data_IF_240564646118
#
_entry.id   IF_240564646118
#
_cell.length_a   1.000
_cell.length_b   1.000
_cell.length_c   1.000
_cell.angle_alpha   90.00
_cell.angle_beta   90.00
_cell.angle_gamma   90.00
#
_symmetry.space_group_name_H-M   'P 1'
#
loop_
_entity.id
_entity.type
_entity.pdbx_description
1 polymer ?
#
# COMPACT_ATOMS: atom_id res chain seq x y z
N UNK A 1 -15.83 11.24 -11.29
CA UNK A 1 -16.92 9.93 -10.95
C UNK A 1 -16.28 10.26 -9.34
N UNK A 2 -17.96 9.26 -8.85
CA UNK A 2 -18.18 9.87 -7.21
C UNK A 2 -17.28 8.20 -6.66
N UNK A 3 -16.71 8.51 -5.81
CA UNK A 3 -16.36 7.06 -4.55
C UNK A 3 -15.92 7.74 -3.63
N UNK A 4 -15.93 7.20 -2.69
CA UNK A 4 -15.55 7.10 -1.01
C UNK A 4 -14.47 6.35 -0.63
N UNK A 5 -13.61 6.82 -0.35
CA UNK A 5 -12.61 5.97 0.84
C UNK A 5 -13.02 5.17 2.06
N UNK A 6 -12.97 4.12 1.97
CA UNK A 6 -13.41 3.51 3.76
C UNK A 6 -12.34 2.23 4.14
N UNK A 7 -12.14 2.11 5.31
CA UNK A 7 -11.64 0.92 5.72
C UNK A 7 -12.23 -0.70 4.85
N UNK A 8 -11.48 -1.46 5.09
CA UNK A 8 -11.73 -2.77 4.54
C UNK A 8 -12.36 -3.38 5.28
N UNK A 9 -13.20 -4.31 4.92
CA UNK A 9 -14.12 -5.77 5.43
C UNK A 9 -13.32 -7.13 5.01
N UNK A 10 -13.71 -7.59 5.75
CA UNK A 10 -13.13 -9.60 5.07
C UNK A 10 -13.73 -9.81 4.15
N UNK A 11 -15.48 -9.07 3.74
CA UNK A 11 -16.15 -8.85 2.39
C UNK A 11 -15.52 -8.28 1.47
N UNK A 12 -14.36 -7.54 1.43
CA UNK A 12 -14.02 -7.05 0.34
C UNK A 12 -12.47 -7.76 -0.07
N UNK A 13 -12.57 -9.14 0.56
CA UNK A 13 -11.28 -10.11 0.25
C UNK A 13 -11.51 -10.55 -1.52
N UNK A 14 -12.48 -10.50 -1.90
CA UNK A 14 -12.56 -11.41 -3.59
C UNK A 14 -12.33 -10.04 -4.09
N UNK A 15 -12.81 -8.96 -4.09
CA UNK A 15 -12.08 -7.66 -4.83
C UNK A 15 -10.70 -7.36 -5.08
N UNK A 16 -10.16 -7.47 -3.86
CA UNK A 16 -8.45 -6.89 -3.16
C UNK A 16 -7.77 -8.70 -4.08
N UNK A 17 -8.62 -9.87 -4.10
CA UNK A 17 -7.49 -10.44 -4.89
C UNK A 17 -7.45 -10.65 -6.44
N UNK A 18 -8.76 -10.13 -7.01
CA UNK A 18 -9.02 -9.82 -8.36
C UNK A 18 -8.01 -8.70 -8.57
N UNK A 19 -8.43 -7.53 -8.26
CA UNK A 19 -6.94 -6.60 -8.27
C UNK A 19 -6.10 -7.20 -8.10
N UNK A 20 -5.22 -7.43 -7.26
CA UNK A 20 -3.95 -7.98 -7.06
C UNK A 20 -3.62 -8.86 -7.95
N UNK A 21 -4.61 -9.75 -8.33
CA UNK A 21 -4.53 -10.92 -9.54
C UNK A 21 -4.42 -10.58 -10.97
N UNK A 22 -4.85 -9.12 -11.43
CA UNK A 22 -4.34 -8.83 -12.93
C UNK A 22 -3.27 -8.26 -12.89
N UNK A 23 -2.43 -8.21 -11.81
CA UNK A 23 -0.93 -7.88 -11.85
C UNK A 23 0.31 -9.14 -12.25
N UNK A 24 -0.40 -9.75 -11.19
CA UNK A 24 0.73 -11.51 -10.96
C UNK A 24 1.11 -11.60 -12.41
N UNK A 25 0.41 -11.89 -13.23
CA UNK A 25 0.72 -12.14 -14.85
C UNK A 25 1.99 -10.51 -15.34
N UNK A 26 1.88 -9.85 -14.74
CA UNK A 26 3.12 -8.89 -15.28
C UNK A 26 4.39 -8.36 -14.49
N UNK A 27 5.33 -8.37 -15.16
CA UNK A 27 6.76 -9.11 -14.40
C UNK A 27 7.46 -7.24 -13.63
N UNK A 28 6.52 -6.33 -13.84
CA UNK A 28 7.26 -4.83 -13.32
C UNK A 28 5.94 -4.24 -12.32
N UNK A 29 5.41 -5.26 -11.67
CA UNK A 29 4.19 -4.83 -10.93
C UNK A 29 4.25 -5.27 -9.37
N UNK A 30 4.86 -6.70 -9.61
CA UNK A 30 4.65 -7.36 -8.21
C UNK A 30 5.71 -8.60 -8.67
N UNK A 31 6.66 -9.22 -7.58
CA UNK A 31 7.46 -10.33 -7.54
C UNK A 31 6.51 -11.45 -7.45
N UNK A 32 5.46 -11.16 -7.14
CA UNK A 32 4.51 -12.72 -6.67
C UNK A 32 4.33 -13.50 -8.12
N UNK A 33 4.34 -15.23 -8.02
CA UNK A 33 3.97 -15.75 -9.04
C UNK A 33 3.02 -15.93 -9.08
N UNK A 34 2.37 -16.70 -7.84
CA UNK A 34 0.98 -17.17 -7.53
C UNK A 34 0.31 -16.21 -6.95
N UNK A 35 -1.02 -15.86 -7.48
CA UNK A 35 -1.88 -15.26 -6.81
C UNK A 35 -2.53 -15.78 -5.44
N UNK A 36 -2.45 -15.42 -4.08
CA UNK A 36 -2.85 -15.76 -3.46
C UNK A 36 -4.10 -15.83 -3.04
N UNK A 37 -4.54 -17.32 -2.22
CA UNK A 37 -6.18 -17.65 -2.36
C UNK A 37 -6.71 -16.09 -1.90
N UNK A 38 -8.22 -16.46 -2.16
CA UNK A 38 -9.20 -15.17 -1.68
C UNK A 38 -9.19 -15.29 0.38
N UNK A 39 -9.35 -16.50 0.64
CA UNK A 39 -8.90 -16.66 2.15
C UNK A 39 -7.75 -15.94 2.91
N UNK A 40 -6.66 -16.24 2.34
CA UNK A 40 -5.69 -15.43 2.30
C UNK A 40 -5.79 -13.91 2.51
N UNK A 41 -6.62 -13.43 1.30
CA UNK A 41 -6.39 -11.58 1.09
C UNK A 41 -7.30 -11.50 2.60
N UNK A 42 -8.81 -12.46 2.90
CA UNK A 42 -9.40 -12.26 4.15
C UNK A 42 -8.72 -12.32 4.85
N UNK A 43 -7.75 -13.09 5.84
CA UNK A 43 -7.09 -13.02 6.49
C UNK A 43 -6.28 -11.94 6.52
N UNK A 44 -5.67 -11.37 5.52
CA UNK A 44 -4.70 -10.33 5.63
C UNK A 44 -5.28 -9.02 5.80
N UNK A 45 -6.64 -8.65 5.44
CA UNK A 45 -7.76 -7.55 5.78
C UNK A 45 -7.54 -7.73 6.72
N UNK A 46 -8.30 -8.92 8.13
CA UNK A 46 -8.32 -9.05 9.67
C UNK A 46 -7.03 -8.61 10.05
N UNK A 47 -6.15 -9.22 10.12
CA UNK A 47 -4.90 -8.88 10.79
C UNK A 47 -4.22 -7.57 10.67
N UNK A 48 -3.82 -7.01 9.37
CA UNK A 48 -4.08 -5.87 8.91
C UNK A 48 -4.59 -4.76 9.36
N UNK A 49 -5.69 -4.77 9.71
CA UNK A 49 -6.73 -3.76 10.95
C UNK A 49 -6.18 -4.06 12.18
N UNK A 50 -5.65 -5.12 12.41
CA UNK A 50 -5.55 -4.29 13.83
C UNK A 50 -4.36 -3.66 14.53
N UNK A 51 -3.48 -3.00 13.37
CA UNK A 51 -2.37 -2.02 13.09
C UNK A 51 -2.29 -1.46 12.71
N UNK A 52 -2.67 -1.57 11.02
CA UNK A 52 -2.42 -0.80 9.86
C UNK A 52 -3.87 -0.35 9.70
N UNK A 53 -3.79 0.74 8.94
CA UNK A 53 -4.92 0.94 8.11
C UNK A 53 -4.97 -0.12 6.34
N UNK A 54 -6.36 -0.35 6.44
CA UNK A 54 -6.38 -1.27 4.85
C UNK A 54 -7.77 -0.76 4.03
N UNK A 55 -7.34 0.31 3.44
CA UNK A 55 -8.31 0.76 3.06
C UNK A 55 -8.79 0.44 1.22
N UNK A 56 -10.07 0.87 1.21
CA UNK A 56 -10.60 0.58 -0.07
C UNK A 56 -11.32 2.10 -0.86
N UNK A 57 -11.05 1.75 -2.08
CA UNK A 57 -11.76 3.04 -2.86
C UNK A 57 -13.12 2.41 -3.28
N UNK A 58 -14.11 2.42 -2.82
CA UNK A 58 -15.60 2.24 -3.36
C UNK A 58 -16.31 3.39 -4.49
N UNK A 59 -17.20 2.71 -5.30
CA UNK A 59 -17.23 3.69 -6.42
C UNK A 59 -18.74 3.47 -6.30
N UNK A 60 -19.47 4.43 -6.12
CA UNK A 60 -21.09 4.57 -6.29
C UNK A 60 -21.53 3.04 -7.07
N UNK A 61 -21.22 2.18 -7.79
CA UNK A 61 -21.54 0.84 -8.14
C UNK A 61 -21.61 0.01 -6.99
N UNK A 62 -20.68 0.29 -5.62
CA UNK A 62 -20.19 -0.59 -4.55
C UNK A 62 -19.32 -1.11 -5.33
N UNK A 63 -18.65 -1.09 -6.58
CA UNK A 63 -17.61 -1.50 -6.91
C UNK A 63 -16.23 -1.32 -6.17
N UNK A 64 -15.23 -2.01 -5.90
CA UNK A 64 -13.86 -1.73 -5.52
C UNK A 64 -13.09 -1.33 -6.37
N UNK A 65 -12.97 0.49 -6.63
CA UNK A 65 -11.41 0.59 -7.80
C UNK A 65 -10.40 0.31 -7.20
N UNK A 66 -10.11 0.00 -6.35
CA UNK A 66 -8.59 0.11 -5.40
C UNK A 66 -8.44 0.32 -4.20
N UNK A 67 -6.97 -0.56 -3.31
CA UNK A 67 -6.81 -0.58 -2.35
C UNK A 67 -5.82 0.47 -1.72
N UNK A 68 -4.91 0.34 -0.84
CA UNK A 68 -4.09 0.83 0.15
C UNK A 68 -4.16 -0.19 1.40
N UNK A 69 -2.79 -0.52 1.72
CA UNK A 69 -2.64 -1.25 2.98
C UNK A 69 -1.36 -0.83 3.97
N UNK A 70 -1.54 -1.06 4.88
CA UNK A 70 0.49 -1.07 5.90
C UNK A 70 0.60 -2.30 6.20
N UNK A 71 2.18 -2.94 6.14
CA UNK A 71 2.40 -3.59 6.58
C UNK A 71 3.98 -3.05 7.62
N UNK A 72 4.50 -3.90 8.30
CA UNK A 72 5.72 -3.77 8.90
C UNK A 72 6.95 -3.41 7.82
N UNK A 73 7.43 -2.31 7.96
CA UNK A 73 8.54 -2.83 7.34
C UNK A 73 9.75 -3.78 7.60
N UNK A 74 10.23 -3.96 8.68
CA UNK A 74 10.97 -5.18 9.08
C UNK A 74 10.12 -5.57 10.28
N UNK A 75 10.56 -6.72 11.27
CA UNK A 75 10.40 -7.53 12.21
C UNK A 75 10.60 -7.14 13.62
N UNK A 76 11.54 -6.38 13.65
CA UNK A 76 11.87 -5.79 14.82
C UNK A 76 11.30 -4.90 15.30
N UNK A 77 11.10 -4.66 16.82
CA UNK A 77 10.96 -3.11 17.17
C UNK A 77 11.29 -1.88 17.21
N UNK A 78 12.51 -1.94 17.21
CA UNK A 78 12.89 -0.75 16.53
C UNK A 78 12.74 -0.11 15.52
N UNK A 79 11.66 -0.70 14.25
CA UNK A 79 11.38 -0.18 12.96
C UNK A 79 9.78 0.00 13.31
N UNK A 80 9.46 -0.22 14.72
CA UNK A 80 7.69 -0.13 14.88
C UNK A 80 7.33 1.35 14.02
N UNK A 81 7.51 2.75 13.79
CA UNK A 81 7.24 3.82 13.65
C UNK A 81 7.27 3.91 12.21
N UNK A 82 7.93 2.79 12.09
CA UNK A 82 7.55 2.55 9.89
C UNK A 82 7.25 1.67 9.14
N UNK A 83 6.39 1.73 8.44
CA UNK A 83 5.02 1.45 7.45
C UNK A 83 5.54 1.01 5.86
N UNK A 84 5.67 -0.25 5.59
CA UNK A 84 5.85 -0.26 4.31
C UNK A 84 3.98 -0.62 3.78
N UNK A 85 4.05 0.28 2.82
CA UNK A 85 2.95 0.50 1.97
C UNK A 85 2.65 -0.26 0.68
N UNK A 86 1.26 -0.50 0.33
CA UNK A 86 1.10 -1.01 -1.08
C UNK A 86 -0.29 -0.21 -1.65
N UNK A 87 0.09 -0.40 -2.47
CA UNK A 87 -1.09 0.28 -3.32
C UNK A 87 -1.41 -0.29 -4.60
N UNK A 88 -2.70 -0.54 -4.67
CA UNK A 88 -3.23 -1.26 -5.92
C UNK A 88 -4.35 -0.74 -6.41
N UNK A 89 -4.56 -0.44 -8.24
CA UNK A 89 -5.96 0.12 -8.20
C UNK A 89 -6.75 -0.70 -9.83
N UNK A 90 -7.46 -1.33 -9.45
CA UNK A 90 -8.75 -2.09 -10.43
C UNK A 90 -7.98 -1.75 -11.60
N UNK A 91 -7.55 -2.72 -12.80
CA UNK A 91 -7.50 -2.53 -14.46
C UNK A 91 -8.21 -1.64 -14.95
N UNK A 92 -9.44 -1.65 -14.74
CA UNK A 92 -10.91 -0.79 -15.53
C UNK A 92 -10.44 0.57 -14.72
N UNK A 93 -10.68 0.64 -13.26
CA UNK A 93 -10.75 1.91 -12.39
C UNK A 93 -9.86 3.01 -13.43
N UNK A 94 -10.95 4.23 -13.56
CA UNK A 94 -10.86 5.39 -14.01
C UNK A 94 -9.45 6.10 -13.60
N UNK A 95 -8.87 6.34 -14.87
CA UNK A 95 -7.49 6.94 -14.96
C UNK A 95 -7.29 8.49 -14.13
N UNK A 96 -6.60 8.82 -13.79
CA UNK A 96 -6.41 10.25 -13.84
C UNK A 96 -7.59 11.36 -12.93
N UNK A 97 -8.44 10.19 -12.36
CA UNK A 97 -9.70 11.03 -11.27
C UNK A 97 -9.41 10.90 -10.06
N UNK A 98 -7.85 10.84 -9.06
CA UNK A 98 -7.11 11.10 -7.93
C UNK A 98 -7.38 9.81 -7.02
N UNK A 99 -7.82 8.84 -7.44
CA UNK A 99 -8.09 7.70 -6.59
C UNK A 99 -7.04 7.28 -5.52
N UNK A 100 -5.53 6.97 -6.28
CA UNK A 100 -4.55 6.58 -5.86
C UNK A 100 -4.50 7.87 -4.58
N UNK A 101 -4.39 9.02 -5.43
CA UNK A 101 -4.27 10.55 -4.22
C UNK A 101 -5.31 10.43 -2.85
N UNK A 102 -6.31 10.06 -3.51
CA UNK A 102 -7.46 9.93 -2.14
C UNK A 102 -6.74 8.76 -1.34
N UNK A 103 -6.57 7.87 -1.44
CA UNK A 103 -6.37 6.05 -0.56
C UNK A 103 -5.01 7.10 0.09
N UNK A 104 -4.14 7.17 -0.43
CA UNK A 104 -2.51 7.91 -0.05
C UNK A 104 -3.29 9.12 1.46
N UNK A 105 -3.93 9.62 1.06
CA UNK A 105 -4.42 10.95 1.72
C UNK A 105 -5.10 10.45 3.32
N UNK A 106 -5.96 9.61 3.09
CA UNK A 106 -6.67 8.78 4.02
C UNK A 106 -5.60 8.14 4.81
N UNK A 107 -5.33 7.23 4.06
CA UNK A 107 -3.68 6.21 4.70
C UNK A 107 -2.95 7.18 5.77
N UNK A 108 -2.23 8.14 4.93
CA UNK A 108 -0.96 8.88 6.04
C UNK A 108 -1.22 9.53 6.88
N UNK A 109 -3.03 10.13 6.94
CA UNK A 109 -3.68 10.14 7.83
C UNK A 109 -3.90 9.61 8.83
N UNK A 110 -4.60 8.60 8.61
CA UNK A 110 -4.75 7.56 9.93
C UNK A 110 -3.73 7.05 10.71
N UNK A 111 -2.15 6.99 9.70
CA UNK A 111 -0.78 6.25 10.36
C UNK A 111 0.06 7.88 10.85
N UNK A 112 -0.19 8.61 10.88
CA UNK A 112 -0.08 10.14 11.24
C UNK A 112 -1.19 9.79 12.77
N UNK A 113 -2.10 9.76 13.03
CA UNK A 113 -3.26 9.79 14.07
C UNK A 113 -2.66 8.92 14.87
N UNK A 114 -2.13 7.89 14.70
CA UNK A 114 -1.45 6.24 14.89
C UNK A 114 0.14 7.16 15.83
N UNK A 115 0.97 8.24 15.30
CA UNK A 115 2.05 8.23 15.54
C UNK A 115 3.33 7.13 14.90
N UNK A 116 2.54 7.32 13.44
CA UNK A 116 3.92 6.60 12.77
C UNK A 116 4.64 7.88 12.09
N UNK A 117 5.60 7.47 12.12
CA UNK A 117 6.83 8.83 11.38
C UNK A 117 6.87 8.70 9.68
N UNK A 118 7.11 7.29 9.21
CA UNK A 118 7.77 6.74 7.59
C UNK A 118 6.86 6.02 7.19
N UNK A 119 6.16 6.32 5.58
CA UNK A 119 5.93 5.15 4.54
C UNK A 119 6.73 4.94 3.53
N UNK A 120 7.30 3.90 3.29
CA UNK A 120 7.65 3.61 2.55
C UNK A 120 7.22 2.56 1.40
N UNK A 121 7.29 2.59 0.00
CA UNK A 121 7.18 2.39 -1.37
C UNK A 121 8.31 1.21 -1.56
N UNK A 122 7.78 0.52 -1.51
CA UNK A 122 8.64 -0.74 -2.82
C UNK A 122 8.20 -0.96 -4.13
N UNK A 123 9.27 -0.54 -4.66
CA UNK A 123 8.58 -0.31 -6.31
C UNK A 123 9.41 -1.72 -7.59
N UNK A 124 8.72 -2.12 -7.95
CA UNK A 124 9.69 -2.57 -9.46
C UNK A 124 10.33 -1.00 -9.95
N UNK A 125 11.68 -1.60 -10.72
CA UNK A 125 12.10 0.10 -11.26
C UNK A 125 11.72 0.46 -12.46
N UNK A 126 11.03 -0.68 -13.20
CA UNK A 126 10.60 -0.16 -14.37
C UNK A 126 9.06 -0.03 -14.65
N UNK A 127 8.72 -0.26 -12.86
CA UNK A 127 6.85 0.55 -12.93
C UNK A 127 7.16 1.95 -13.03
N UNK A 128 6.74 2.66 -14.44
CA UNK A 128 7.20 4.16 -14.22
C UNK A 128 5.75 5.12 -13.46
N UNK A 129 4.64 4.05 -13.56
CA UNK A 129 3.79 5.11 -13.37
C UNK A 129 3.06 4.72 -11.65
N UNK A 130 3.97 3.88 -10.87
CA UNK A 130 4.12 3.82 -9.60
C UNK A 130 5.06 4.75 -8.75
N UNK A 131 6.47 5.11 -9.67
CA UNK A 131 7.45 6.01 -10.03
C UNK A 131 6.64 7.09 -9.88
N UNK A 132 6.14 7.89 -10.94
CA UNK A 132 5.71 9.05 -11.18
C UNK A 132 4.38 9.27 -9.88
N UNK A 133 3.17 8.57 -9.53
CA UNK A 133 2.79 8.03 -8.16
C UNK A 133 3.43 9.07 -7.15
N UNK A 134 4.52 7.87 -6.64
CA UNK A 134 5.16 8.06 -5.59
C UNK A 134 5.80 9.57 -5.39
N UNK A 135 6.48 10.20 -6.23
CA UNK A 135 7.19 11.58 -6.64
C UNK A 135 5.72 12.81 -6.54
N UNK A 136 4.52 12.30 -7.19
CA UNK A 136 3.73 13.60 -6.85
C UNK A 136 3.18 13.22 -5.75
N UNK A 137 2.82 12.66 -4.98
CA UNK A 137 2.77 12.28 -3.84
C UNK A 137 3.95 12.92 -2.58
N UNK A 138 5.00 13.13 -2.77
CA UNK A 138 6.32 13.77 -2.24
C UNK A 138 6.89 12.96 -1.56
N UNK A 139 7.14 11.34 -1.95
CA UNK A 139 7.77 10.80 -1.43
C UNK A 139 9.43 10.89 -2.62
N UNK A 140 10.85 10.69 -1.59
CA UNK A 140 11.97 10.89 -2.05
C UNK A 140 12.69 8.98 -2.19
N UNK A 141 13.14 9.22 -3.50
CA UNK A 141 14.25 8.06 -3.41
C UNK A 141 15.36 7.50 -2.37
N UNK A 142 14.95 6.53 -1.56
CA UNK A 142 15.95 6.38 -0.86
C UNK A 142 17.23 5.37 -1.28
N UNK A 143 16.87 3.90 -2.30
CA UNK A 143 17.10 3.17 -2.68
C UNK A 143 17.29 2.76 -3.72
N UNK A 144 17.94 1.99 -4.63
CA UNK A 144 17.75 1.32 -5.97
C UNK A 144 18.29 -0.22 -5.52
N UNK A 145 17.98 -1.33 -5.35
CA UNK A 145 18.22 -2.83 -5.41
C UNK A 145 18.37 -2.72 -7.32
N UNK A 146 19.60 -2.90 -7.89
CA UNK A 146 19.36 -3.86 -9.08
C UNK A 146 19.73 -5.18 -9.51
N UNK A 147 18.81 -5.83 -10.08
CA UNK A 147 18.61 -7.25 -10.45
C UNK A 147 18.03 -8.38 -8.83
N UNK A 148 17.14 -6.81 -8.13
CA UNK A 148 16.88 -7.70 -7.23
C UNK A 148 15.83 -9.09 -7.04
N UNK A 149 15.09 -8.73 -8.53
CA UNK A 149 14.22 -10.61 -8.30
C UNK A 149 13.86 -10.78 -9.43
N UNK A 150 14.03 -12.58 -9.80
CA UNK A 150 13.62 -12.80 -10.79
C UNK A 150 12.54 -13.23 -11.11
N UNK A 151 11.69 -12.64 -12.23
CA UNK A 151 10.33 -13.32 -12.95
C UNK A 151 10.07 -13.26 -14.20
N UNK A 152 9.63 -14.40 -14.84
CA UNK A 152 9.18 -14.39 -15.92
C UNK A 152 10.60 -14.17 -17.20
N UNK A 153 11.55 -14.84 -16.64
CA UNK A 153 12.75 -14.90 -17.40
C UNK A 153 13.64 -13.81 -17.23
N UNK A 154 13.30 -12.78 -16.62
CA UNK A 154 13.80 -11.44 -16.65
C UNK A 154 14.43 -11.21 -14.77
N UNK A 155 15.76 -10.57 -15.25
CA UNK A 155 15.70 -9.66 -13.94
C UNK A 155 15.06 -8.48 -13.48
N UNK A 156 15.06 -8.10 -12.42
CA UNK A 156 13.90 -6.56 -12.43
C UNK A 156 15.07 -5.90 -10.72
N UNK A 157 15.37 -4.90 -10.90
CA UNK A 157 15.46 -4.21 -9.57
C UNK A 157 14.47 -3.56 -8.93
N UNK A 158 14.47 -2.86 -8.17
CA UNK A 158 13.59 -1.72 -6.79
C UNK A 158 14.25 -0.83 -6.77
N UNK A 159 13.16 -0.23 -6.68
CA UNK A 159 13.50 1.24 -6.07
C UNK A 159 12.67 1.07 -4.54
N UNK A 160 13.64 2.11 -3.47
CA UNK A 160 12.57 2.25 -2.46
C UNK A 160 12.64 4.19 -2.33
N UNK A 161 11.48 4.11 -2.02
CA UNK A 161 10.69 5.47 -1.85
C UNK A 161 10.63 5.68 -0.03
N UNK A 162 10.74 6.61 0.52
CA UNK A 162 10.37 7.29 1.39
C UNK A 162 9.59 8.59 1.78
N UNK A 163 8.40 8.88 2.80
CA UNK A 163 8.05 9.91 3.11
C UNK A 163 7.64 9.67 5.02
N UNK A 164 8.45 11.16 5.11
CA UNK A 164 8.04 11.53 6.57
C UNK A 164 6.61 12.05 6.61
N UNK A 165 5.65 11.37 7.76
CA UNK A 165 4.16 11.52 7.45
C UNK A 165 3.79 12.22 9.22
N UNK A 166 4.86 11.74 9.84
CA UNK A 166 4.70 12.34 11.55
C UNK A 166 5.31 13.29 12.52
N UNK A 167 5.59 13.58 13.39
CA UNK A 167 6.12 14.45 14.21
C UNK A 167 7.80 14.06 14.39
N UNK A 168 8.74 14.60 14.91
CA UNK A 168 10.13 14.58 15.02
C UNK A 168 10.74 14.38 16.40
N UNK A 169 9.03 14.49 17.41
CA UNK A 169 9.53 14.11 18.73
C UNK A 169 10.51 13.13 19.15
N UNK A 170 11.34 13.36 20.18
CA UNK A 170 12.39 11.95 20.66
C UNK A 170 12.62 12.14 22.40
N UNK A 171 11.63 11.44 23.12
CA UNK A 171 11.91 10.12 22.14
C UNK A 171 10.31 10.23 21.84
N UNK A 172 10.29 9.03 20.25
CA UNK A 172 8.80 8.20 20.07
C UNK A 172 8.31 7.85 20.85
N UNK A 173 7.17 7.80 21.11
CA UNK A 173 5.78 7.46 21.47
C UNK A 173 5.88 6.08 20.32
N UNK A 174 5.14 4.99 21.55
CA UNK A 174 4.85 3.43 20.69
C UNK A 174 3.53 4.10 20.01
N UNK A 175 3.14 3.57 18.88
CA UNK A 175 2.42 3.83 18.08
C UNK A 175 1.15 3.32 18.40
N UNK A 176 0.09 3.55 18.29
CA UNK A 176 -1.21 3.14 18.52
C UNK A 176 -1.90 2.41 17.55
N UNK A 177 -2.80 1.33 17.95
CA UNK A 177 -3.37 0.58 17.23
C UNK A 177 -4.46 1.21 16.47
N UNK A 178 -5.14 0.76 15.56
CA UNK A 178 -5.77 1.57 14.79
C UNK A 178 -6.86 1.64 15.31
N UNK A 179 -7.36 1.01 16.25
CA UNK A 179 -9.26 1.63 16.95
C UNK A 179 -8.74 2.48 17.90
N UNK A 180 -7.63 2.77 18.83
CA UNK A 180 -6.87 3.56 19.35
C UNK A 180 -7.00 5.10 18.56
N UNK A 181 -6.79 5.03 17.85
CA UNK A 181 -6.57 6.07 16.66
C UNK A 181 -7.55 6.99 16.29
N UNK A 182 -9.06 5.96 15.79
CA UNK A 182 -9.86 6.56 15.60
C UNK A 182 -11.01 6.79 16.69
#
# INVERSE_FOLDING_TARGET
>A
MEFKIRLATEGDAQAVHDIYGSYVPLDYVTFTVENPSVDHYRKKIAETLEKYPFLVAEGADKKILGYACGSPLRPHDAYQWNVEWTIMLAEDAPRRQGIATALYKEFAQLLALQGYRYIYGVLVDTNQASVALHKKLGFKEAGHFENAGFKMGKWRGILWYVKEIGSSNEPPKKPLSLSEAM
#
